data_IF_511175349464
#
_entry.id   IF_511175349464
#
_cell.length_a   1.000
_cell.length_b   1.000
_cell.length_c   1.000
_cell.angle_alpha   90.00
_cell.angle_beta   90.00
_cell.angle_gamma   90.00
#
_symmetry.space_group_name_H-M   'P 1'
#
loop_
_entity.id
_entity.type
_entity.pdbx_description
1 polymer ?
#
# COMPACT_ATOMS: atom_id res chain seq x y z
N UNK A 1 -4.95 4.13 5.78
CA UNK A 1 -5.85 3.17 4.65
C UNK A 1 -7.01 2.53 4.97
N UNK A 2 -7.10 2.46 3.25
CA UNK A 2 -8.12 2.01 2.77
C UNK A 2 -8.41 0.11 2.06
N UNK A 3 -6.95 -0.41 1.72
CA UNK A 3 -7.19 -1.74 1.32
C UNK A 3 -7.17 -3.20 2.28
N UNK A 4 -7.18 -3.82 1.48
CA UNK A 4 -7.31 -5.43 2.58
C UNK A 4 -6.56 -5.16 3.75
N UNK A 5 -5.25 -4.76 3.52
CA UNK A 5 -4.09 -4.78 5.27
C UNK A 5 -4.93 -3.96 6.26
N UNK A 6 -5.65 -2.91 5.79
CA UNK A 6 -6.01 -2.02 6.52
C UNK A 6 -7.23 -2.64 7.11
N UNK A 7 -8.34 -3.49 6.32
CA UNK A 7 -9.18 -4.26 6.89
C UNK A 7 -8.73 -5.29 7.80
N UNK A 8 -7.92 -5.67 7.64
CA UNK A 8 -7.26 -6.90 8.39
C UNK A 8 -7.01 -6.33 9.63
N UNK A 9 -5.90 -5.45 9.68
CA UNK A 9 -5.64 -4.65 10.96
C UNK A 9 -7.19 -4.22 11.82
N UNK A 10 -7.85 -3.48 10.98
CA UNK A 10 -9.06 -3.07 12.06
C UNK A 10 -9.49 -4.28 12.82
N UNK A 11 -10.55 -5.14 12.21
CA UNK A 11 -10.51 -6.15 12.46
C UNK A 11 -9.83 -7.01 13.83
N UNK A 12 -8.59 -7.15 13.30
CA UNK A 12 -7.59 -7.86 14.56
C UNK A 12 -7.84 -6.76 15.51
N UNK A 13 -7.95 -5.59 15.69
CA UNK A 13 -7.84 -4.42 16.95
C UNK A 13 -9.17 -4.64 17.34
N UNK A 14 -10.12 -4.34 16.67
CA UNK A 14 -11.73 -4.55 17.09
C UNK A 14 -11.84 -5.70 17.74
N UNK A 15 -11.34 -6.66 17.62
CA UNK A 15 -11.42 -8.20 18.23
C UNK A 15 -10.75 -8.12 19.56
N UNK A 16 -9.88 -7.04 19.71
CA UNK A 16 -8.78 -6.97 20.88
C UNK A 16 -9.32 -6.00 21.50
N UNK A 17 -10.89 -5.58 21.47
CA UNK A 17 -11.28 -4.63 22.32
C UNK A 17 -11.18 -3.14 21.94
N UNK A 18 -10.64 -2.81 21.26
CA UNK A 18 -10.19 -1.36 20.48
C UNK A 18 -11.58 -0.95 20.27
N UNK A 19 -11.42 0.25 20.16
CA UNK A 19 -12.59 1.42 19.67
C UNK A 19 -11.51 1.62 18.37
N UNK A 20 -11.80 1.37 16.77
CA UNK A 20 -11.14 1.15 16.13
C UNK A 20 -11.77 2.70 14.20
N UNK A 21 -10.99 3.15 14.65
CA UNK A 21 -11.29 3.87 13.18
C UNK A 21 -10.26 3.55 11.67
N UNK A 22 -11.10 3.76 10.48
CA UNK A 22 -10.65 3.45 9.40
C UNK A 22 -10.17 4.84 9.08
N UNK A 23 -8.77 5.77 8.59
CA UNK A 23 -9.08 7.04 8.21
C UNK A 23 -8.93 6.73 7.00
N UNK A 24 -9.13 7.33 6.08
CA UNK A 24 -9.30 7.43 4.25
C UNK A 24 -9.45 8.23 3.56
N UNK A 25 -8.74 8.77 2.96
CA UNK A 25 -8.69 9.93 2.27
C UNK A 25 -9.31 10.14 0.65
N UNK A 26 -10.10 9.49 0.37
CA UNK A 26 -11.08 9.79 -0.11
C UNK A 26 -12.17 8.70 0.00
N UNK A 27 -13.53 9.11 -0.63
CA UNK A 27 -14.90 8.11 -0.71
C UNK A 27 -14.88 6.60 -0.75
N UNK A 28 -15.57 6.06 0.00
CA UNK A 28 -15.85 4.66 0.05
C UNK A 28 -15.92 3.51 -1.15
N UNK A 29 -16.69 4.70 -2.54
CA UNK A 29 -16.22 4.18 -4.15
C UNK A 29 -14.95 4.17 -4.27
N UNK A 30 -13.90 4.18 -3.45
CA UNK A 30 -12.35 4.28 -4.22
C UNK A 30 -11.34 3.87 -3.25
N UNK A 31 -11.92 3.03 -2.19
CA UNK A 31 -11.71 1.83 -1.35
C UNK A 31 -11.03 0.94 -2.24
N UNK A 32 -9.76 0.49 -2.09
CA UNK A 32 -8.73 -0.38 -3.12
C UNK A 32 -9.22 -1.99 -2.07
N UNK A 33 -9.56 -1.83 -1.11
CA UNK A 33 -10.05 -3.22 -0.16
C UNK A 33 -11.24 -4.14 -1.33
N UNK A 34 -11.41 -5.42 -1.05
CA UNK A 34 -12.65 -6.08 -1.46
C UNK A 34 -13.73 -5.65 -0.75
N UNK A 35 -14.89 -5.47 -1.51
CA UNK A 35 -16.15 -4.88 -1.15
C UNK A 35 -16.45 -5.88 -0.04
N UNK A 36 -16.63 -7.09 0.13
CA UNK A 36 -16.60 -8.24 1.43
C UNK A 36 -16.05 -8.04 2.21
N UNK A 37 -14.95 -7.36 2.44
CA UNK A 37 -13.71 -7.12 3.61
C UNK A 37 -14.06 -5.70 4.31
N UNK A 38 -14.91 -4.99 3.09
CA UNK A 38 -15.57 -3.95 3.67
C UNK A 38 -16.73 -3.74 4.52
N UNK A 39 -17.30 -5.26 3.81
CA UNK A 39 -18.99 -5.23 5.06
C UNK A 39 -18.55 -5.56 6.30
N UNK A 40 -17.72 -7.02 6.38
CA UNK A 40 -17.42 -7.46 7.16
C UNK A 40 -16.72 -6.57 8.44
N UNK A 41 -15.73 -5.55 8.05
CA UNK A 41 -15.32 -4.59 8.64
C UNK A 41 -17.06 -3.68 9.72
N UNK A 42 -17.62 -3.21 8.32
CA UNK A 42 -18.34 -2.63 9.25
C UNK A 42 -19.80 -3.71 9.68
N UNK A 43 -19.54 -4.46 9.75
CA UNK A 43 -20.32 -5.45 10.67
C UNK A 43 -19.91 -5.23 11.75
N UNK A 44 -18.48 -6.19 11.87
CA UNK A 44 -17.76 -5.48 12.98
C UNK A 44 -17.90 -4.42 13.70
N UNK A 45 -18.51 -3.74 13.28
CA UNK A 45 -18.58 -1.93 13.80
C UNK A 45 -17.71 -1.08 14.05
N UNK A 46 -16.29 -1.03 12.47
CA UNK A 46 -15.64 -0.03 12.63
C UNK A 46 -15.92 1.04 12.11
N UNK A 47 -15.67 2.48 12.64
CA UNK A 47 -15.96 3.34 12.26
C UNK A 47 -14.94 3.89 10.98
N UNK A 48 -15.60 4.08 9.79
CA UNK A 48 -14.92 5.01 8.31
C UNK A 48 -15.29 6.51 8.36
N UNK A 49 -13.32 7.22 8.74
CA UNK A 49 -13.66 8.51 8.44
C UNK A 49 -13.00 8.54 7.20
N UNK A 50 -14.12 8.41 6.62
CA UNK A 50 -14.19 8.78 5.03
C UNK A 50 -13.26 9.87 4.41
N UNK A 51 -13.01 10.90 3.27
CA UNK A 51 -12.25 12.03 2.79
C UNK A 51 -11.83 12.63 4.63
N UNK A 52 -10.42 11.72 4.55
CA UNK A 52 -9.92 12.25 5.86
C UNK A 52 -8.60 11.88 5.76
N UNK A 53 -7.56 12.93 5.65
CA UNK A 53 -6.26 12.38 5.91
C UNK A 53 -5.59 13.02 7.06
N UNK A 54 -4.32 11.79 7.74
CA UNK A 54 -3.85 11.91 8.39
C UNK A 54 -2.76 13.75 8.16
N UNK A 55 -2.38 14.26 8.70
CA UNK A 55 -1.99 15.49 8.69
C UNK A 55 -0.16 15.24 10.06
N UNK A 56 -0.93 15.15 11.07
CA UNK A 56 0.63 14.88 11.97
C UNK A 56 -0.11 13.51 12.56
N UNK A 57 1.18 13.37 13.57
CA UNK A 57 0.74 12.29 14.99
C UNK A 57 1.67 13.08 15.76
N UNK A 58 0.81 12.86 17.09
CA UNK A 58 1.36 13.64 18.03
C UNK A 58 2.20 12.70 19.64
N UNK A 59 3.29 12.52 19.93
CA UNK A 59 3.04 11.79 21.55
C UNK A 59 3.23 12.49 22.47
N UNK A 60 3.18 11.75 23.70
CA UNK A 60 3.92 12.28 24.83
C UNK A 60 5.50 12.30 24.98
N UNK A 61 5.80 12.53 26.22
CA UNK A 61 7.26 13.03 26.75
C UNK A 61 8.06 11.44 26.82
N UNK A 62 7.24 10.09 26.48
CA UNK A 62 7.46 9.11 26.47
C UNK A 62 8.05 8.46 25.61
N UNK A 63 6.78 9.05 24.40
CA UNK A 63 6.96 8.69 22.75
C UNK A 63 5.76 7.42 22.67
N UNK A 64 5.06 7.81 23.49
CA UNK A 64 3.33 6.61 23.06
C UNK A 64 2.86 7.96 22.58
N UNK A 65 1.75 7.28 21.68
CA UNK A 65 0.49 8.25 20.55
C UNK A 65 -0.10 8.86 21.65
N UNK A 66 -0.43 9.85 20.91
CA UNK A 66 -1.39 10.27 22.08
C UNK A 66 -2.66 11.14 21.36
N UNK A 67 -1.97 11.98 19.97
CA UNK A 67 -3.55 12.33 19.17
C UNK A 67 -3.17 11.94 17.94
N UNK A 68 -3.80 12.28 16.78
CA UNK A 68 -3.62 12.41 15.31
C UNK A 68 -4.27 13.70 14.87
N UNK A 69 -3.70 14.53 13.93
CA UNK A 69 -4.34 15.77 13.33
C UNK A 69 -4.95 15.31 11.79
N UNK A 70 -5.87 15.74 11.53
CA UNK A 70 -6.43 14.92 10.20
C UNK A 70 -7.12 16.44 9.70
N UNK A 71 -6.99 16.10 8.38
CA UNK A 71 -7.94 17.19 7.18
C UNK A 71 -8.98 16.57 6.55
N UNK A 72 -9.47 17.50 6.08
CA UNK A 72 -11.02 17.03 5.44
C UNK A 72 -10.25 17.12 4.09
N UNK A 73 -11.05 16.27 2.90
CA UNK A 73 -10.36 15.95 1.77
C UNK A 73 -11.69 16.06 1.12
N UNK A 74 -11.79 16.45 -0.45
CA UNK A 74 -12.94 17.15 -1.09
C UNK A 74 -11.95 15.59 -2.18
N UNK A 75 -12.69 15.44 -3.17
CA UNK A 75 -12.91 14.46 -4.73
C UNK A 75 -12.39 15.29 -5.73
N UNK A 76 -11.46 15.92 -6.29
CA UNK A 76 -11.75 16.52 -7.55
C UNK A 76 -11.61 15.82 -9.27
N UNK A 77 -11.52 16.18 -10.46
CA UNK A 77 -11.85 15.48 -11.38
C UNK A 77 -11.18 14.19 -11.35
N UNK A 78 -11.38 13.54 -12.20
CA UNK A 78 -10.87 12.02 -12.56
C UNK A 78 -9.35 12.07 -13.09
N UNK A 79 -8.66 11.42 -13.03
CA UNK A 79 -7.39 11.11 -13.65
C UNK A 79 -8.02 10.39 -14.88
N UNK A 80 -6.52 10.06 -15.57
CA UNK A 80 -7.02 9.15 -16.36
C UNK A 80 -7.24 7.56 -16.37
N UNK A 81 -7.11 6.94 -15.25
CA UNK A 81 -7.39 5.95 -14.56
C UNK A 81 -9.02 6.10 -14.29
N UNK A 82 -9.95 7.10 -14.29
CA UNK A 82 -11.07 7.11 -13.66
C UNK A 82 -10.87 7.21 -12.16
N UNK A 83 -9.49 7.59 -11.51
CA UNK A 83 -9.71 7.50 -10.00
C UNK A 83 -9.57 9.27 -9.81
N UNK A 84 -10.83 9.84 -8.90
CA UNK A 84 -10.34 10.96 -8.38
C UNK A 84 -9.43 11.43 -7.63
N UNK A 85 -9.02 12.40 -7.23
CA UNK A 85 -7.73 13.06 -6.93
C UNK A 85 -8.25 13.72 -5.69
N UNK A 86 -7.80 13.26 -4.36
CA UNK A 86 -8.11 13.80 -2.89
C UNK A 86 -7.59 15.36 -3.40
N UNK A 87 -8.13 16.11 -2.65
CA UNK A 87 -7.74 17.76 -2.69
C UNK A 87 -8.32 18.14 -0.85
N UNK A 88 -6.99 18.50 -0.32
CA UNK A 88 -7.23 19.18 1.12
C UNK A 88 -8.07 20.29 1.08
N UNK A 89 -8.93 20.65 2.15
CA UNK A 89 -10.19 21.49 1.89
C UNK A 89 -9.34 21.98 3.49
N UNK A 90 -8.87 23.80 2.77
CA UNK A 90 -8.12 24.52 3.79
C UNK A 90 -8.68 24.77 5.06
N UNK A 91 -8.48 25.01 5.86
CA UNK A 91 -8.67 25.41 7.52
C UNK A 91 -9.65 23.99 7.67
N UNK A 92 -9.70 23.04 7.37
CA UNK A 92 -10.45 21.67 8.12
C UNK A 92 -9.76 20.94 9.08
N UNK A 93 -8.84 21.52 9.41
CA UNK A 93 -7.84 20.30 10.10
C UNK A 93 -8.88 20.28 11.62
N UNK A 94 -8.41 18.57 12.41
CA UNK A 94 -9.18 18.28 13.64
C UNK A 94 -8.48 17.23 13.97
N UNK A 95 -8.75 17.22 15.40
CA UNK A 95 -7.77 16.29 16.01
C UNK A 95 -9.02 15.11 16.54
N UNK A 96 -7.58 14.02 16.34
CA UNK A 96 -8.50 12.74 17.24
C UNK A 96 -7.56 12.39 18.21
N UNK A 97 -8.34 11.91 19.38
CA UNK A 97 -7.24 11.43 20.51
C UNK A 97 -7.14 9.90 20.16
N UNK A 98 -6.07 9.00 19.95
CA UNK A 98 -5.72 8.23 19.67
C UNK A 98 -4.41 7.45 20.53
N UNK A 99 -4.28 6.23 21.30
CA UNK A 99 -3.43 5.44 21.47
C UNK A 99 -2.93 4.60 20.35
N UNK A 100 -3.15 4.29 19.79
CA UNK A 100 -2.36 4.00 18.54
C UNK A 100 -2.54 4.09 17.24
N UNK A 101 -1.41 4.31 16.45
CA UNK A 101 -1.68 4.60 14.49
C UNK A 101 -0.94 3.65 13.86
N UNK A 102 -2.05 2.81 13.28
CA UNK A 102 -1.46 1.80 11.65
C UNK A 102 -1.61 2.30 10.42
N UNK A 103 -0.43 2.33 10.24
CA UNK A 103 0.18 3.09 8.98
C UNK A 103 -0.26 1.52 7.83
N UNK A 104 -1.32 1.78 7.07
CA UNK A 104 -2.14 0.37 6.38
C UNK A 104 -1.85 0.76 5.27
N UNK A 105 -0.47 1.75 4.62
CA UNK A 105 -0.71 2.62 3.00
C UNK A 105 0.17 1.62 1.91
N UNK A 106 0.42 0.29 2.58
CA UNK A 106 1.24 -0.72 1.51
C UNK A 106 2.52 -0.52 1.87
N UNK A 107 3.43 -1.51 0.63
CA UNK A 107 4.72 -1.22 0.99
C UNK A 107 5.23 -0.53 -0.20
N UNK A 108 6.64 -0.16 -0.49
CA UNK A 108 7.92 0.01 -1.50
C UNK A 108 8.81 -0.92 -1.25
N UNK A 109 9.25 -0.76 -2.51
CA UNK A 109 10.58 -1.91 -3.16
C UNK A 109 11.48 -1.72 -2.11
N UNK A 110 12.40 -2.80 -1.38
CA UNK A 110 13.31 -2.03 -1.09
C UNK A 110 14.67 -1.84 -1.52
N UNK A 111 14.63 -0.16 -1.27
CA UNK A 111 15.94 -0.23 -2.64
C UNK A 111 17.67 -1.00 -2.21
N UNK A 112 17.75 -1.49 -0.66
CA UNK A 112 19.04 -1.80 -0.38
C UNK A 112 19.52 -3.47 -1.62
N UNK A 113 18.61 -3.76 -2.06
CA UNK A 113 18.58 -4.69 -3.04
C UNK A 113 19.21 -4.33 -4.36
N UNK A 114 18.87 -2.88 -4.88
CA UNK A 114 18.90 -3.27 -5.92
C UNK A 114 20.04 -2.10 -5.64
N UNK A 115 20.58 -1.24 -4.56
CA UNK A 115 21.34 -0.21 -4.60
C UNK A 115 23.09 -0.29 -5.26
N UNK A 116 23.59 -1.73 -4.67
CA UNK A 116 24.79 -2.28 -5.27
C UNK A 116 24.94 -2.78 -6.26
N UNK A 117 23.81 -2.58 -7.35
CA UNK A 117 23.90 -2.74 -8.75
C UNK A 117 23.74 -1.87 -9.30
N UNK A 118 25.07 -1.39 -10.12
CA UNK A 118 25.52 -0.24 -10.89
C UNK A 118 24.46 -0.30 -12.08
N UNK A 119 24.28 0.29 -12.87
CA UNK A 119 23.07 0.31 -14.36
C UNK A 119 22.05 -0.81 -14.54
N UNK A 120 21.67 -1.35 -13.31
CA UNK A 120 20.37 -2.30 -13.06
C UNK A 120 19.35 -1.17 -13.51
N UNK A 121 18.28 -1.09 -14.21
CA UNK A 121 17.26 -0.52 -14.84
C UNK A 121 15.91 -0.51 -13.59
N UNK A 122 15.36 0.21 -13.33
CA UNK A 122 14.39 0.34 -12.56
C UNK A 122 12.72 0.99 -12.96
N UNK A 123 11.62 0.39 -13.05
CA UNK A 123 10.51 1.13 -13.24
C UNK A 123 10.52 2.11 -12.53
N UNK A 124 9.36 3.07 -12.72
CA UNK A 124 8.96 4.40 -11.78
C UNK A 124 8.34 3.95 -10.61
N UNK A 125 7.74 2.86 -10.22
CA UNK A 125 7.55 2.34 -9.17
C UNK A 125 8.72 1.62 -8.00
N UNK A 126 10.07 1.66 -8.41
CA UNK A 126 11.05 1.30 -7.68
C UNK A 126 11.34 -0.23 -7.71
N UNK A 127 10.60 -1.04 -8.69
CA UNK A 127 10.65 -2.41 -9.01
C UNK A 127 11.99 -2.44 -9.92
N UNK A 128 12.76 -3.64 -10.19
CA UNK A 128 13.91 -3.98 -11.34
C UNK A 128 13.00 -4.23 -12.83
N UNK A 129 13.65 -3.36 -13.44
CA UNK A 129 12.74 -3.20 -14.51
C UNK A 129 13.15 -4.52 -15.44
N UNK A 130 11.90 -5.45 -15.64
CA UNK A 130 12.21 -6.93 -16.21
C UNK A 130 11.02 -6.74 -17.24
N UNK A 131 11.47 -7.86 -18.56
CA UNK A 131 10.34 -8.67 -19.49
C UNK A 131 9.53 -9.57 -19.10
N UNK A 132 8.77 -9.83 -19.58
CA UNK A 132 7.68 -10.83 -19.31
C UNK A 132 8.45 -12.51 -18.84
N UNK A 133 9.56 -12.51 -19.39
CA UNK A 133 10.67 -13.68 -18.74
C UNK A 133 11.50 -13.34 -18.01
N UNK A 134 11.53 -12.13 -17.53
CA UNK A 134 12.14 -11.77 -16.28
C UNK A 134 13.51 -11.46 -16.81
N UNK A 135 14.07 -11.21 -17.65
CA UNK A 135 14.80 -10.50 -18.19
C UNK A 135 15.43 -9.24 -18.30
N UNK A 136 16.36 -8.83 -17.19
CA UNK A 136 16.48 -7.11 -16.94
C UNK A 136 17.23 -6.57 -18.18
N UNK A 137 17.75 -5.33 -18.17
CA UNK A 137 18.75 -5.00 -18.96
C UNK A 137 20.08 -4.77 -18.73
N UNK A 138 20.48 -6.12 -17.84
CA UNK A 138 21.90 -6.50 -17.83
C UNK A 138 21.84 -7.89 -17.92
N UNK A 139 23.25 -8.62 -18.76
CA UNK A 139 23.11 -9.72 -19.60
C UNK A 139 23.46 -10.25 -17.73
N UNK A 140 23.05 -12.00 -18.20
CA UNK A 140 22.73 -12.66 -16.85
C UNK A 140 21.83 -12.09 -15.61
N UNK A 141 21.44 -11.46 -15.17
CA UNK A 141 20.45 -11.13 -14.43
C UNK A 141 19.27 -10.88 -15.01
N UNK A 142 18.32 -11.39 -14.08
CA UNK A 142 16.72 -11.86 -14.22
C UNK A 142 16.50 -11.79 -12.64
N UNK A 143 14.98 -11.32 -12.52
CA UNK A 143 14.33 -10.60 -11.62
C UNK A 143 12.81 -11.23 -12.08
N UNK A 144 12.55 -11.83 -10.99
CA UNK A 144 10.93 -12.25 -10.96
C UNK A 144 10.09 -11.96 -9.57
N UNK A 145 8.74 -12.35 -9.48
CA UNK A 145 8.13 -12.02 -8.26
C UNK A 145 7.94 -10.58 -8.05
N UNK A 146 7.79 -10.07 -6.44
CA UNK A 146 7.20 -8.74 -6.38
C UNK A 146 8.25 -7.70 -6.82
N UNK A 147 9.70 -8.51 -7.00
CA UNK A 147 10.94 -7.40 -7.04
C UNK A 147 10.68 -7.23 -8.45
N UNK A 148 9.95 -7.44 -9.42
CA UNK A 148 9.82 -7.16 -10.96
C UNK A 148 8.42 -6.06 -11.09
N UNK A 149 7.53 -7.07 -10.64
CA UNK A 149 5.87 -6.56 -10.48
C UNK A 149 5.51 -6.36 -9.63
N UNK A 150 6.10 -5.86 -8.38
CA UNK A 150 5.47 -4.63 -7.55
C UNK A 150 4.48 -6.25 -6.29
N UNK A 151 4.37 -5.56 -5.18
CA UNK A 151 3.67 -6.13 -4.29
C UNK A 151 2.17 -6.44 -4.59
N UNK A 152 1.92 -7.94 -5.31
CA UNK A 152 0.60 -8.43 -5.67
C UNK A 152 0.10 -10.11 -4.71
N UNK A 153 -0.28 -10.87 -5.34
CA UNK A 153 -0.37 -12.29 -4.96
C UNK A 153 0.59 -12.82 -5.19
N UNK A 154 0.91 -14.04 -4.04
CA UNK A 154 1.24 -14.89 -3.84
C UNK A 154 1.50 -15.84 -4.90
N UNK A 155 0.07 -16.06 -5.82
CA UNK A 155 0.17 -17.08 -7.36
C UNK A 155 1.18 -16.10 -8.64
N UNK A 156 0.88 -14.49 -8.15
CA UNK A 156 1.22 -13.82 -9.19
C UNK A 156 2.66 -13.89 -8.98
N UNK A 157 3.06 -13.67 -8.27
CA UNK A 157 4.92 -13.68 -7.53
C UNK A 157 5.65 -15.23 -7.82
N UNK A 158 4.68 -16.28 -7.70
CA UNK A 158 5.23 -17.90 -8.00
C UNK A 158 4.90 -17.85 -9.21
N UNK A 159 4.41 -16.97 -10.30
CA UNK A 159 4.02 -17.50 -11.75
C UNK A 159 5.49 -16.73 -12.89
N UNK A 160 5.97 -15.04 -11.77
CA UNK A 160 6.37 -14.55 -12.63
C UNK A 160 8.37 -15.26 -12.21
N UNK A 161 8.42 -15.79 -10.87
CA UNK A 161 9.57 -16.96 -10.63
C UNK A 161 9.69 -18.30 -11.39
N UNK A 162 8.49 -18.81 -11.63
CA UNK A 162 8.89 -19.51 -13.16
C UNK A 162 9.16 -19.15 -14.20
N UNK A 163 8.44 -18.20 -14.79
CA UNK A 163 9.05 -17.65 -15.74
C UNK A 163 10.26 -17.24 -16.31
N UNK A 164 11.05 -16.59 -14.87
CA UNK A 164 12.19 -16.38 -14.97
C UNK A 164 13.05 -17.44 -14.83
N UNK A 165 12.67 -18.41 -13.83
CA UNK A 165 13.60 -19.68 -14.27
C UNK A 165 13.51 -20.51 -15.16
N UNK A 166 12.79 -20.61 -16.25
CA UNK A 166 13.15 -20.96 -17.04
C UNK A 166 13.68 -20.78 -18.78
N UNK A 167 13.47 -19.40 -18.36
CA UNK A 167 14.54 -18.23 -19.28
C UNK A 167 16.07 -18.27 -18.86
N UNK A 168 16.21 -18.29 -17.48
CA UNK A 168 17.44 -18.50 -16.77
C UNK A 168 17.91 -19.84 -17.31
N UNK A 169 16.96 -21.08 -17.43
CA UNK A 169 17.89 -22.97 -17.54
C UNK A 169 18.04 -22.44 -19.75
N UNK A 170 17.04 -21.92 -20.19
CA UNK A 170 17.58 -21.14 -21.42
C UNK A 170 18.25 -20.87 -21.63
N UNK A 171 19.10 -20.29 -21.04
CA UNK A 171 20.30 -19.46 -21.40
C UNK A 171 21.39 -19.96 -21.21
N UNK A 172 21.13 -20.78 -20.12
CA UNK A 172 22.56 -22.03 -19.47
C UNK A 172 22.14 -23.01 -20.41
N UNK A 173 21.80 -23.48 -21.25
CA UNK A 173 21.34 -24.80 -22.05
C UNK A 173 21.74 -24.67 -23.31
N UNK A 174 22.27 -23.49 -23.66
CA UNK A 174 22.95 -23.28 -24.99
C UNK A 174 24.38 -23.46 -25.03
#
# INVERSE_FOLDING_TARGET
GGGNVAMDAARCAKRLGAEVHIVYRRSEAELPARAEEVHHAKEEGIIFDLLTNPVSIEGDEKGHVQSMTCIRMELGEPDASGRRRPVPVEGSEFQFEVDAVIMALGTSPNPMSTKGTEGLEKTRKGCVAADEGGHTNLPGVFAGGDAATGAATVILAMGAGKKAAAAIHQALSK
#
